data_IF_442873689354
#
_entry.id   IF_442873689354
#
_cell.length_a   1.000
_cell.length_b   1.000
_cell.length_c   1.000
_cell.angle_alpha   90.00
_cell.angle_beta   90.00
_cell.angle_gamma   90.00
#
_symmetry.space_group_name_H-M   'P 1'
#
loop_
_entity.id
_entity.type
_entity.pdbx_description
1 polymer ?
#
# COMPACT_ATOMS: atom_id res chain seq x y z
N UNK A 1 -55.36 14.42 -3.64
CA UNK A 1 -54.23 14.79 -4.90
C UNK A 1 -52.72 14.49 -3.81
N UNK A 2 -52.58 13.10 -3.69
CA UNK A 2 -51.46 12.86 -3.27
C UNK A 2 -50.44 12.68 -3.97
N UNK A 3 -49.14 13.66 -4.19
CA UNK A 3 -48.12 13.43 -5.16
C UNK A 3 -47.26 12.60 -4.61
N UNK A 4 -47.32 11.07 -4.58
CA UNK A 4 -46.29 10.36 -4.34
C UNK A 4 -44.46 10.77 -4.73
N UNK A 5 -43.77 11.43 -4.21
CA UNK A 5 -42.13 11.63 -4.75
C UNK A 5 -41.75 9.97 -4.85
N UNK A 6 -41.60 10.05 -6.12
CA UNK A 6 -41.00 8.36 -6.38
C UNK A 6 -39.09 9.04 -5.78
N UNK A 7 -38.74 8.03 -4.57
CA UNK A 7 -37.26 8.43 -4.08
C UNK A 7 -36.08 7.97 -5.23
N UNK A 8 -36.85 7.10 -6.20
CA UNK A 8 -35.57 6.94 -7.94
C UNK A 8 -35.39 8.11 -8.39
N UNK A 9 -36.44 9.48 -8.46
CA UNK A 9 -36.35 9.82 -9.49
C UNK A 9 -35.79 11.35 -8.76
N UNK A 10 -35.38 11.61 -7.27
CA UNK A 10 -34.56 12.75 -6.67
C UNK A 10 -33.06 11.88 -6.81
N UNK A 11 -32.97 10.81 -6.52
CA UNK A 11 -31.79 10.29 -7.24
C UNK A 11 -30.88 10.34 -8.48
N UNK A 12 -31.98 9.93 -9.50
CA UNK A 12 -31.43 10.27 -11.01
C UNK A 12 -31.48 12.02 -10.90
N UNK A 13 -32.33 13.07 -10.43
CA UNK A 13 -32.04 14.30 -10.55
C UNK A 13 -30.63 14.45 -9.80
N UNK A 14 -30.17 14.35 -8.37
CA UNK A 14 -29.24 14.51 -7.95
C UNK A 14 -28.06 14.00 -8.56
N UNK A 15 -27.80 12.70 -9.03
CA UNK A 15 -27.16 12.48 -10.03
C UNK A 15 -26.45 13.10 -11.35
N UNK A 16 -27.88 14.13 -12.06
CA UNK A 16 -27.61 14.32 -13.07
C UNK A 16 -27.21 15.61 -12.84
N UNK A 17 -26.89 16.61 -11.91
CA UNK A 17 -27.09 17.78 -11.50
C UNK A 17 -25.18 17.94 -10.50
N UNK A 18 -24.93 17.11 -9.60
CA UNK A 18 -23.62 16.50 -9.69
C UNK A 18 -22.63 16.09 -10.78
N UNK A 19 -23.41 14.99 -11.48
CA UNK A 19 -22.48 14.72 -12.80
C UNK A 19 -22.31 16.10 -13.86
N UNK A 20 -22.89 17.17 -13.77
CA UNK A 20 -22.72 18.38 -14.71
C UNK A 20 -21.66 19.01 -13.86
N UNK A 21 -21.75 19.44 -12.58
CA UNK A 21 -20.87 20.20 -11.73
C UNK A 21 -19.69 19.41 -12.14
N UNK A 22 -19.95 18.39 -11.62
CA UNK A 22 -18.41 17.79 -12.03
C UNK A 22 -17.21 17.66 -13.27
N UNK A 23 -18.42 17.73 -14.56
CA UNK A 23 -17.77 17.91 -15.87
C UNK A 23 -17.24 19.07 -15.98
N UNK A 24 -17.44 20.39 -15.29
CA UNK A 24 -17.14 22.16 -15.11
C UNK A 24 -16.02 21.90 -14.30
N UNK A 25 -15.67 21.10 -13.49
CA UNK A 25 -14.73 21.59 -12.44
C UNK A 25 -13.51 20.32 -13.00
N UNK A 26 -13.59 19.60 -13.72
CA UNK A 26 -12.73 17.98 -13.33
C UNK A 26 -12.39 17.27 -12.39
N UNK A 27 -12.35 15.60 -12.51
CA UNK A 27 -12.55 14.77 -11.35
C UNK A 27 -10.82 14.22 -11.27
N UNK A 28 -10.39 13.49 -10.26
CA UNK A 28 -8.95 13.76 -9.99
C UNK A 28 -9.27 12.06 -9.90
N UNK A 29 -8.48 11.23 -11.09
CA UNK A 29 -8.87 9.87 -11.82
C UNK A 29 -7.67 9.09 -10.55
N UNK A 30 -8.25 8.04 -10.19
CA UNK A 30 -7.76 6.87 -9.20
C UNK A 30 -7.18 5.78 -9.95
N UNK A 31 -6.04 4.85 -10.05
CA UNK A 31 -6.37 3.53 -10.38
C UNK A 31 -5.29 2.79 -9.61
N UNK A 32 -5.30 1.66 -9.70
CA UNK A 32 -4.49 0.63 -9.16
C UNK A 32 -3.10 -0.23 -9.66
N UNK A 33 -1.90 -0.04 -9.52
CA UNK A 33 -0.83 -0.38 -10.02
C UNK A 33 -0.06 -1.47 -9.57
N UNK A 34 0.08 -2.18 -8.75
CA UNK A 34 0.60 -3.24 -8.22
C UNK A 34 1.78 -3.56 -8.22
N UNK A 35 2.09 -3.43 -9.84
CA UNK A 35 3.47 -3.84 -10.51
C UNK A 35 4.63 -2.61 -10.11
N UNK A 36 3.97 -1.35 -9.64
CA UNK A 36 5.09 -0.24 -9.58
C UNK A 36 6.64 -0.58 -8.76
N UNK A 37 6.62 -1.12 -7.87
CA UNK A 37 7.45 -1.21 -7.29
C UNK A 37 8.70 -1.87 -8.51
N UNK A 38 8.16 -3.10 -9.30
CA UNK A 38 9.07 -3.76 -9.79
C UNK A 38 9.26 -2.89 -11.46
N UNK A 39 8.36 -1.90 -11.32
CA UNK A 39 8.67 -0.78 -12.99
C UNK A 39 9.54 -0.06 -12.34
N UNK A 40 9.58 0.67 -11.06
CA UNK A 40 10.90 1.46 -10.39
C UNK A 40 12.53 0.56 -10.92
N UNK A 41 12.42 -0.95 -10.41
CA UNK A 41 13.54 -1.81 -9.89
C UNK A 41 14.52 -1.78 -11.50
N UNK A 42 12.97 -2.01 -12.97
CA UNK A 42 13.33 -1.74 -14.55
C UNK A 42 13.69 -0.76 -14.90
N UNK A 43 13.44 0.67 -14.13
CA UNK A 43 13.01 2.20 -14.75
C UNK A 43 12.88 2.37 -16.14
N UNK A 44 12.29 1.31 -16.85
CA UNK A 44 11.83 1.19 -18.70
C UNK A 44 10.44 1.82 -18.60
N UNK A 45 10.36 3.04 -19.62
CA UNK A 45 9.27 3.34 -19.54
C UNK A 45 8.08 2.31 -20.53
N UNK A 46 8.94 1.07 -20.96
CA UNK A 46 8.11 -0.24 -21.20
C UNK A 46 8.21 -1.45 -21.02
N UNK A 47 7.72 -1.08 -19.46
CA UNK A 47 8.27 -2.45 -18.42
C UNK A 47 6.79 -3.01 -18.24
N UNK A 48 6.71 -4.14 -18.42
CA UNK A 48 5.84 -5.00 -18.56
C UNK A 48 5.37 -6.18 -17.41
N UNK A 49 4.72 -5.94 -16.76
CA UNK A 49 4.67 -6.98 -14.96
C UNK A 49 3.84 -8.07 -15.94
N UNK A 50 4.44 -9.42 -15.25
CA UNK A 50 4.11 -10.46 -15.49
C UNK A 50 2.19 -10.70 -15.54
N UNK A 51 2.29 -11.82 -16.20
CA UNK A 51 0.68 -12.15 -15.86
C UNK A 51 -0.01 -12.60 -15.03
N UNK A 52 0.72 -12.80 -13.67
CA UNK A 52 -0.01 -12.77 -12.52
C UNK A 52 0.14 -11.63 -11.66
N UNK A 53 0.68 -10.25 -11.86
CA UNK A 53 0.57 -9.47 -11.56
C UNK A 53 -0.57 -8.33 -12.38
N UNK A 54 -0.77 -8.90 -14.02
CA UNK A 54 -1.77 -7.72 -14.62
C UNK A 54 -3.11 -8.76 -13.88
N UNK A 55 -2.80 -9.80 -13.43
CA UNK A 55 -4.23 -10.42 -13.29
C UNK A 55 -4.79 -9.78 -12.26
N UNK A 56 -3.44 -10.09 -11.37
CA UNK A 56 -4.06 -9.40 -9.80
C UNK A 56 -4.25 -7.94 -10.08
N UNK A 57 -3.81 -7.05 -10.51
CA UNK A 57 -3.85 -5.37 -11.31
C UNK A 57 -5.53 -5.42 -11.62
N UNK A 58 -6.14 -6.39 -12.40
CA UNK A 58 -7.32 -6.40 -13.18
C UNK A 58 -7.71 -6.53 -12.00
N UNK A 59 -8.19 -8.22 -11.17
CA UNK A 59 -9.00 -8.72 -9.88
C UNK A 59 -9.00 -7.20 -9.27
N UNK A 60 -7.87 -6.54 -8.66
CA UNK A 60 -8.48 -5.51 -7.82
C UNK A 60 -8.18 -3.68 -8.07
N UNK A 61 -8.33 -3.61 -9.33
CA UNK A 61 -8.60 -2.95 -9.86
C UNK A 61 -9.51 -1.57 -9.11
N UNK A 62 -10.34 -1.75 -8.77
CA UNK A 62 -11.82 -1.14 -8.15
C UNK A 62 -10.86 -1.11 -6.69
N UNK A 63 -9.71 -1.37 -6.09
CA UNK A 63 -9.18 -1.04 -4.65
C UNK A 63 -9.26 0.78 -4.46
N UNK A 64 -9.12 1.47 -5.24
CA UNK A 64 -9.13 2.82 -4.73
C UNK A 64 -10.35 3.33 -4.46
N UNK A 65 -11.70 2.85 -4.60
CA UNK A 65 -13.01 3.20 -4.29
C UNK A 65 -12.75 3.20 -2.43
N UNK A 66 -12.02 2.89 -1.83
CA UNK A 66 -11.83 2.54 -0.28
C UNK A 66 -10.91 3.84 0.13
N UNK A 67 -10.16 4.31 -0.46
CA UNK A 67 -9.23 5.80 -0.20
C UNK A 67 -9.24 7.10 -0.94
N UNK A 68 -10.21 6.53 -2.45
CA UNK A 68 -10.25 7.88 -3.14
C UNK A 68 -10.86 8.80 -2.41
N UNK A 69 -11.30 10.03 -2.49
CA UNK A 69 -12.55 11.10 -2.13
C UNK A 69 -13.89 10.59 -2.93
N UNK A 70 -14.65 10.95 -2.47
CA UNK A 70 -16.24 10.84 -3.33
C UNK A 70 -16.16 11.73 -4.16
N UNK A 71 -16.69 11.49 -5.10
CA UNK A 71 -16.73 12.28 -6.97
C UNK A 71 -15.27 12.16 -7.41
N UNK A 72 -14.69 10.86 -7.42
CA UNK A 72 -13.24 10.91 -8.00
C UNK A 72 -13.57 9.72 -8.99
N UNK A 73 -12.82 9.67 -9.98
CA UNK A 73 -12.88 8.56 -10.85
C UNK A 73 -12.53 7.31 -10.58
N UNK A 74 -12.73 6.00 -11.08
CA UNK A 74 -11.98 4.99 -10.67
C UNK A 74 -11.43 4.21 -12.02
N UNK A 75 -10.19 3.94 -12.07
CA UNK A 75 -10.09 3.14 -13.10
C UNK A 75 -10.61 1.81 -13.05
N UNK A 76 -11.37 1.46 -13.98
CA UNK A 76 -11.85 -0.14 -13.99
C UNK A 76 -11.73 -0.98 -15.73
N UNK A 77 -11.04 -2.02 -15.57
CA UNK A 77 -11.23 -2.41 -16.73
C UNK A 77 -11.98 -3.00 -17.29
N UNK A 78 -13.14 -3.58 -16.76
CA UNK A 78 -14.29 -3.93 -17.79
C UNK A 78 -15.90 -3.90 -17.29
N UNK A 79 -16.75 -4.07 -17.67
CA UNK A 79 -18.04 -3.62 -17.53
C UNK A 79 -18.53 -4.19 -15.94
N UNK A 80 -18.03 -5.72 -15.44
CA UNK A 80 -18.18 -6.25 -14.70
C UNK A 80 -18.06 -5.61 -13.13
N UNK A 81 -16.27 -4.90 -13.40
CA UNK A 81 -15.64 -4.01 -12.33
C UNK A 81 -16.72 -2.97 -12.14
N UNK A 82 -17.46 -2.18 -13.25
CA UNK A 82 -18.05 -0.86 -13.46
C UNK A 82 -18.94 -1.02 -12.30
N UNK A 83 -20.15 -2.22 -12.78
CA UNK A 83 -20.69 -2.51 -11.62
C UNK A 83 -21.27 -3.06 -10.30
N UNK A 84 -19.93 -3.14 -10.29
CA UNK A 84 -19.11 -3.65 -8.78
C UNK A 84 -19.19 -2.17 -8.10
N UNK A 85 -18.71 -1.24 -8.90
CA UNK A 85 -18.63 0.52 -8.03
C UNK A 85 -20.06 0.55 -7.90
N UNK A 86 -20.94 0.50 -8.77
CA UNK A 86 -22.36 1.19 -8.91
C UNK A 86 -23.18 0.85 -7.71
N UNK A 87 -22.66 -0.92 -7.55
CA UNK A 87 -23.74 -1.45 -6.65
C UNK A 87 -23.41 -1.36 -5.34
N UNK A 88 -21.50 -0.91 -4.86
CA UNK A 88 -21.27 -0.66 -3.76
C UNK A 88 -21.50 0.90 -3.62
N UNK A 89 -21.79 1.87 -4.54
CA UNK A 89 -22.08 3.30 -4.33
C UNK A 89 -23.83 3.29 -3.85
N UNK A 90 -24.55 2.63 -4.34
CA UNK A 90 -25.76 1.83 -4.19
C UNK A 90 -26.00 2.03 -2.83
N UNK A 91 -25.64 0.77 -2.24
CA UNK A 91 -25.02 0.04 -0.86
C UNK A 91 -24.73 1.08 0.17
N UNK A 92 -23.51 1.75 0.20
CA UNK A 92 -22.70 2.70 1.36
C UNK A 92 -23.27 4.41 0.88
N UNK A 93 -24.05 4.35 -0.15
CA UNK A 93 -24.37 5.98 0.06
C UNK A 93 -23.53 6.64 -0.43
N UNK A 94 -22.89 6.07 -0.92
CA UNK A 94 -21.07 7.10 -1.85
C UNK A 94 -21.42 7.09 -3.48
N UNK A 95 -20.67 7.69 -3.68
CA UNK A 95 -20.48 8.59 -5.51
C UNK A 95 -19.40 8.47 -5.97
N UNK A 96 -19.28 7.66 -6.98
CA UNK A 96 -17.98 7.79 -7.88
C UNK A 96 -18.42 7.88 -9.28
N UNK A 97 -17.31 8.15 -10.01
CA UNK A 97 -17.38 7.94 -11.56
C UNK A 97 -16.76 6.43 -12.03
N UNK A 98 -16.60 5.73 -13.11
CA UNK A 98 -16.31 4.80 -13.60
C UNK A 98 -15.79 5.11 -14.85
N UNK A 99 -14.01 4.98 -14.94
CA UNK A 99 -13.34 5.21 -16.03
C UNK A 99 -12.67 4.20 -16.50
N UNK A 100 -12.93 4.02 -17.96
CA UNK A 100 -12.47 3.22 -18.89
C UNK A 100 -12.11 3.30 -19.90
N UNK A 101 -10.86 2.56 -20.90
CA UNK A 101 -10.25 3.10 -22.10
C UNK A 101 -11.50 3.50 -23.10
N UNK A 102 -12.43 2.74 -23.33
CA UNK A 102 -13.49 3.24 -23.96
C UNK A 102 -14.26 4.89 -24.10
N UNK A 103 -13.73 4.94 -22.77
CA UNK A 103 -14.64 6.02 -21.99
C UNK A 103 -14.21 7.34 -21.38
N UNK A 104 -12.62 7.61 -21.39
CA UNK A 104 -11.97 8.14 -21.27
C UNK A 104 -11.49 9.22 -22.27
N UNK A 105 -12.29 10.64 -21.32
CA UNK A 105 -12.00 11.74 -21.46
C UNK A 105 -11.07 12.65 -20.64
N UNK A 106 -9.93 12.91 -21.57
CA UNK A 106 -8.76 13.40 -20.74
C UNK A 106 -9.08 14.79 -20.04
N UNK A 107 -10.45 15.55 -21.05
CA UNK A 107 -10.61 16.82 -20.60
C UNK A 107 -11.45 17.28 -19.51
N UNK A 108 -11.88 15.79 -18.67
CA UNK A 108 -12.57 15.84 -17.83
C UNK A 108 -11.59 15.50 -16.27
N UNK A 109 -10.20 14.82 -16.59
CA UNK A 109 -9.29 14.65 -15.93
C UNK A 109 -8.73 15.60 -15.16
N UNK A 110 -8.66 16.32 -13.67
CA UNK A 110 -7.62 17.36 -13.34
C UNK A 110 -6.18 16.82 -13.08
N UNK A 111 -6.20 15.72 -12.65
CA UNK A 111 -5.07 15.34 -11.62
C UNK A 111 -5.05 13.15 -12.13
N UNK A 112 -4.52 12.66 -12.04
CA UNK A 112 -4.06 11.39 -11.69
C UNK A 112 -3.23 10.81 -10.33
N UNK A 113 -4.01 9.92 -9.75
CA UNK A 113 -3.60 9.26 -8.60
C UNK A 113 -3.45 7.27 -8.94
N UNK A 114 -2.43 6.94 -9.30
CA UNK A 114 -1.85 6.00 -9.55
C UNK A 114 -1.74 5.80 -7.49
N UNK A 115 -2.01 4.27 -8.20
CA UNK A 115 -1.03 3.29 -6.53
C UNK A 115 0.18 3.53 -5.98
N UNK A 116 1.66 3.77 -7.54
CA UNK A 116 2.70 4.64 -7.42
C UNK A 116 3.16 4.76 -8.65
N UNK A 117 3.70 5.83 -8.71
CA UNK A 117 4.24 6.80 -9.91
C UNK A 117 5.20 6.08 -10.41
N UNK A 118 5.54 5.95 -11.65
CA UNK A 118 6.41 5.02 -12.20
C UNK A 118 6.83 5.24 -13.65
N UNK A 119 7.47 5.21 -14.53
CA UNK A 119 7.76 5.37 -16.03
C UNK A 119 6.71 4.60 -16.79
N UNK A 120 6.61 3.38 -16.62
CA UNK A 120 5.25 3.02 -16.73
C UNK A 120 4.30 3.12 -17.13
N UNK A 121 3.98 3.52 -15.55
CA UNK A 121 2.85 3.92 -15.50
C UNK A 121 1.91 5.46 -16.63
N UNK A 122 3.26 6.25 -16.66
CA UNK A 122 3.02 7.52 -17.20
C UNK A 122 2.61 7.09 -18.69
N UNK A 123 3.43 6.08 -19.42
CA UNK A 123 3.69 5.86 -20.33
C UNK A 123 2.52 5.72 -21.14
N UNK A 124 1.77 4.18 -20.08
CA UNK A 124 0.75 4.14 -20.08
C UNK A 124 -0.56 4.93 -20.32
N UNK A 125 -0.48 6.00 -19.30
CA UNK A 125 -1.51 7.08 -19.29
C UNK A 125 -1.69 7.70 -20.41
N UNK A 126 -0.31 8.27 -20.80
CA UNK A 126 -0.43 9.02 -22.26
C UNK A 126 -0.70 8.57 -23.61
N UNK A 127 -0.53 6.79 -23.58
CA UNK A 127 -1.11 6.39 -24.79
C UNK A 127 -2.68 5.89 -24.19
N UNK A 128 -3.43 6.39 -23.43
CA UNK A 128 -5.06 6.50 -22.92
C UNK A 128 -5.14 7.55 -23.48
N UNK A 129 -4.19 9.09 -23.95
CA UNK A 129 -4.69 9.87 -24.23
C UNK A 129 -5.15 10.75 -22.73
N UNK A 130 -4.09 10.73 -22.09
CA UNK A 130 -4.06 11.62 -20.62
C UNK A 130 -3.23 12.59 -20.96
N UNK A 131 -3.49 14.25 -20.58
CA UNK A 131 -2.81 15.06 -20.87
C UNK A 131 -1.67 14.81 -20.57
N UNK A 132 -0.03 15.01 -21.46
CA UNK A 132 0.96 15.14 -20.60
C UNK A 132 1.50 15.76 -19.29
N UNK A 133 0.55 17.25 -19.66
CA UNK A 133 0.20 18.71 -18.34
C UNK A 133 -0.03 17.93 -16.96
N UNK A 134 -0.75 17.17 -16.87
CA UNK A 134 -1.39 16.49 -15.87
C UNK A 134 -0.26 15.26 -15.25
N UNK A 135 0.66 14.87 -15.88
CA UNK A 135 1.91 13.82 -14.96
C UNK A 135 2.77 14.85 -14.92
N UNK A 136 3.43 13.70 -13.93
CA UNK A 136 4.86 14.35 -13.39
C UNK A 136 5.82 14.11 -14.80
N UNK A 137 6.97 14.79 -15.17
CA UNK A 137 7.97 14.49 -16.25
C UNK A 137 8.90 13.52 -15.53
N UNK A 138 9.65 13.41 -16.49
CA UNK A 138 10.72 12.22 -16.31
C UNK A 138 11.83 12.58 -15.22
N UNK A 139 11.89 13.41 -14.73
CA UNK A 139 12.63 14.38 -13.56
C UNK A 139 12.28 14.21 -12.57
N UNK A 140 10.92 14.24 -12.49
CA UNK A 140 10.25 14.15 -10.67
C UNK A 140 9.84 12.09 -10.94
N UNK A 141 9.84 11.67 -11.36
CA UNK A 141 9.91 10.20 -11.88
C UNK A 141 11.42 9.74 -11.78
N UNK A 142 12.12 10.37 -11.51
CA UNK A 142 13.53 9.94 -11.12
C UNK A 142 13.42 10.46 -9.94
N UNK A 143 13.15 11.43 -9.29
CA UNK A 143 13.18 11.67 -7.80
C UNK A 143 12.22 11.05 -7.51
N UNK A 144 10.97 10.68 -7.88
CA UNK A 144 10.17 9.59 -7.49
C UNK A 144 10.87 8.18 -6.77
N UNK A 145 11.45 7.67 -7.74
CA UNK A 145 12.23 6.57 -8.17
C UNK A 145 13.68 6.13 -7.24
N UNK A 146 14.31 7.67 -7.01
CA UNK A 146 15.22 7.81 -5.87
C UNK A 146 14.63 7.81 -4.52
N UNK A 147 13.38 8.63 -4.21
CA UNK A 147 12.97 8.41 -2.67
C UNK A 147 12.38 7.14 -2.25
N UNK A 148 11.89 6.02 -3.59
CA UNK A 148 11.38 4.74 -2.96
C UNK A 148 12.32 4.23 -3.20
N UNK A 149 14.05 4.18 -3.49
CA UNK A 149 15.31 3.52 -2.76
C UNK A 149 15.12 2.77 -0.97
N UNK A 150 15.43 1.67 -0.96
CA UNK A 150 15.89 1.34 0.15
C UNK A 150 16.90 1.59 0.84
N UNK A 151 18.13 2.11 -0.13
CA UNK A 151 19.09 3.27 0.10
C UNK A 151 19.03 4.03 1.44
N UNK A 152 17.44 4.84 1.21
CA UNK A 152 16.98 5.93 2.26
C UNK A 152 16.87 5.36 3.42
N UNK A 153 16.67 4.45 3.45
CA UNK A 153 16.52 3.91 5.50
C UNK A 153 17.47 4.24 5.70
N UNK A 154 18.97 3.57 5.30
CA UNK A 154 20.14 4.44 6.01
C UNK A 154 20.41 5.30 6.46
N UNK A 155 19.87 6.48 5.52
CA UNK A 155 19.86 7.80 6.16
C UNK A 155 18.88 7.84 6.98
N UNK A 156 17.58 7.65 6.98
CA UNK A 156 16.23 7.72 7.57
C UNK A 156 17.00 6.93 9.37
N UNK A 157 17.19 6.38 9.43
CA UNK A 157 18.41 5.43 10.41
C UNK A 157 19.63 6.36 11.19
N UNK A 158 19.52 7.25 10.40
CA UNK A 158 20.86 7.89 11.17
C UNK A 158 20.37 8.87 12.39
N UNK A 159 18.81 9.26 12.51
CA UNK A 159 18.52 10.29 12.95
C UNK A 159 18.20 10.00 14.16
N UNK A 160 18.10 8.39 14.39
CA UNK A 160 17.44 7.72 15.77
C UNK A 160 18.66 7.26 16.36
N UNK A 161 19.94 7.36 16.16
CA UNK A 161 21.48 6.77 16.78
C UNK A 161 21.20 6.82 17.94
N UNK A 162 20.91 7.88 18.57
CA UNK A 162 20.59 8.90 20.19
C UNK A 162 19.68 8.91 20.97
N UNK A 163 18.21 8.14 19.92
CA UNK A 163 16.70 8.10 20.68
C UNK A 163 16.91 6.98 20.94
N UNK A 164 16.12 7.19 22.59
CA UNK A 164 16.12 5.76 23.65
C UNK A 164 15.06 4.99 22.94
N UNK A 165 15.22 3.76 23.42
CA UNK A 165 14.37 2.51 22.61
C UNK A 165 14.82 2.33 20.96
N UNK A 166 15.16 3.54 20.45
CA UNK A 166 15.23 3.08 19.22
C UNK A 166 16.70 1.97 18.30
N UNK A 167 16.22 0.90 17.94
CA UNK A 167 17.83 0.17 17.56
C UNK A 167 17.72 -0.40 16.01
N UNK A 168 17.75 0.06 14.89
CA UNK A 168 17.79 -0.01 13.65
C UNK A 168 19.40 0.20 12.81
N UNK A 169 19.86 -0.57 12.16
CA UNK A 169 20.83 -0.39 11.52
C UNK A 169 20.61 -0.80 9.97
N UNK A 170 20.79 0.17 9.05
CA UNK A 170 21.27 -0.36 7.48
C UNK A 170 22.61 0.49 6.90
N UNK A 171 23.20 -1.04 6.50
CA UNK A 171 24.17 -0.18 5.22
C UNK A 171 23.84 -0.41 3.66
N UNK A 172 24.42 0.68 3.01
CA UNK A 172 24.16 0.70 1.52
C UNK A 172 25.76 -0.14 1.59
N UNK A 173 25.75 -1.23 0.39
CA UNK A 173 27.11 -1.66 0.06
C UNK A 173 27.21 -1.78 -1.24
N UNK A 174 28.18 -1.83 -1.85
CA UNK A 174 28.46 -0.70 -3.03
C UNK A 174 29.06 -2.46 -4.17
N UNK A 175 30.00 -3.06 -3.34
CA UNK A 175 30.77 -3.83 -4.17
C UNK A 175 30.63 -5.73 -3.61
N UNK A 176 30.81 -6.62 -3.98
CA UNK A 176 30.25 -8.00 -3.46
C UNK A 176 31.34 -8.05 -2.02
N UNK A 177 32.64 -7.69 -2.36
CA UNK A 177 33.95 -7.56 -1.27
C UNK A 177 33.22 -6.61 0.16
N UNK A 178 32.44 -5.80 0.30
CA UNK A 178 31.14 -5.22 1.02
C UNK A 178 29.90 -6.11 1.82
N UNK A 179 29.41 -6.86 1.00
CA UNK A 179 28.51 -7.86 1.01
C UNK A 179 29.44 -8.57 2.07
N UNK A 180 30.27 -9.32 1.62
CA UNK A 180 30.93 -10.04 2.33
C UNK A 180 31.40 -10.06 3.79
N UNK A 181 32.24 -8.93 3.53
CA UNK A 181 32.38 -8.33 5.17
C UNK A 181 31.66 -8.33 5.73
N UNK A 182 30.66 -7.06 5.83
CA UNK A 182 29.38 -7.16 6.66
C UNK A 182 28.57 -8.36 6.55
N UNK A 183 28.37 -9.25 6.50
CA UNK A 183 27.76 -10.85 6.81
C UNK A 183 28.84 -11.41 7.43
N UNK A 184 30.01 -11.27 7.31
CA UNK A 184 30.80 -11.86 8.35
C UNK A 184 31.33 -11.06 9.69
N UNK A 185 30.76 -9.45 9.99
CA UNK A 185 30.83 -8.83 10.71
C UNK A 185 29.63 -8.77 11.52
N UNK A 186 28.37 -9.31 11.08
CA UNK A 186 27.15 -9.45 11.49
C UNK A 186 27.34 -10.86 12.29
N UNK A 187 26.93 -10.58 13.71
CA UNK A 187 26.44 -11.62 14.81
C UNK A 187 25.28 -12.24 14.74
N UNK A 188 24.16 -11.67 14.51
CA UNK A 188 23.04 -12.06 14.42
C UNK A 188 22.85 -12.26 13.00
N UNK A 189 23.00 -11.87 12.15
CA UNK A 189 22.66 -12.45 11.00
C UNK A 189 22.29 -11.34 9.82
N UNK A 190 22.19 -11.19 8.74
CA UNK A 190 22.25 -10.43 7.89
C UNK A 190 20.84 -10.62 6.94
N UNK A 191 20.00 -9.32 6.38
CA UNK A 191 19.18 -9.32 5.56
C UNK A 191 19.78 -8.69 4.12
N UNK A 192 19.89 -8.75 3.33
CA UNK A 192 20.32 -8.16 2.18
C UNK A 192 19.15 -7.82 1.42
N UNK A 193 18.74 -6.54 1.01
CA UNK A 193 17.71 -6.16 0.80
C UNK A 193 18.04 -5.17 -1.15
N UNK A 194 17.01 -5.91 -2.18
CA UNK A 194 17.51 -4.90 -3.42
C UNK A 194 16.45 -4.01 -3.34
N UNK A 195 17.45 -2.66 -3.84
CA UNK A 195 17.07 -1.49 -3.68
C UNK A 195 15.36 -0.68 -3.98
N UNK A 196 14.78 -1.69 -4.72
CA UNK A 196 13.71 -1.88 -5.16
C UNK A 196 12.94 -3.21 -5.62
N UNK A 197 12.01 -3.66 -5.17
CA UNK A 197 11.38 -4.72 -5.17
C UNK A 197 9.99 -5.01 -4.52
N UNK A 198 9.16 -5.95 -5.36
CA UNK A 198 8.34 -6.44 -4.96
C UNK A 198 8.30 -6.85 -3.73
N UNK A 199 6.61 -6.77 -2.79
CA UNK A 199 6.36 -7.19 -1.46
C UNK A 199 7.29 -8.28 -1.05
N UNK A 200 8.00 -9.18 0.16
CA UNK A 200 8.32 -10.23 0.42
C UNK A 200 9.43 -10.79 -1.17
N UNK A 201 9.99 -10.24 -2.39
CA UNK A 201 10.75 -10.36 -3.02
C UNK A 201 11.72 -9.51 -2.74
N UNK A 202 13.20 -9.73 -3.58
CA UNK A 202 14.15 -8.90 -3.44
C UNK A 202 14.95 -8.79 -1.63
N UNK A 203 14.54 -9.93 -1.05
CA UNK A 203 15.43 -10.55 0.13
C UNK A 203 15.96 -11.79 0.05
N UNK A 204 17.32 -10.99 0.72
CA UNK A 204 18.41 -12.59 0.98
C UNK A 204 18.63 -12.41 2.55
N UNK A 205 18.19 -14.19 2.77
CA UNK A 205 18.73 -14.01 4.79
C UNK A 205 19.79 -14.97 4.44
N UNK A 206 21.02 -14.00 4.94
CA UNK A 206 22.18 -14.83 5.80
C UNK A 206 22.17 -14.97 7.14
N UNK A 207 21.63 -15.64 7.64
CA UNK A 207 21.89 -16.20 9.37
C UNK A 207 22.78 -17.10 9.48
N UNK A 208 23.59 -18.15 8.60
CA UNK A 208 24.24 -19.17 9.00
C UNK A 208 25.24 -18.78 8.21
N UNK A 209 25.59 -17.71 8.11
CA UNK A 209 27.14 -17.19 6.98
C UNK A 209 26.90 -17.02 5.48
N UNK A 210 27.85 -16.35 4.71
CA UNK A 210 27.67 -16.18 3.54
C UNK A 210 28.05 -17.27 2.90
N UNK A 211 27.38 -17.35 2.14
CA UNK A 211 27.68 -18.78 0.92
C UNK A 211 27.69 -18.62 -0.48
N UNK A 212 27.90 -19.33 -1.50
CA UNK A 212 27.82 -19.02 -2.63
C UNK A 212 26.15 -18.14 -3.57
N UNK A 213 25.25 -18.61 -2.25
CA UNK A 213 23.73 -18.10 -2.88
C UNK A 213 23.76 -16.80 -2.82
N UNK A 214 24.18 -16.28 -1.51
CA UNK A 214 24.19 -15.34 -0.99
C UNK A 214 25.30 -14.27 -2.47
N UNK A 215 26.13 -14.71 -2.42
CA UNK A 215 27.45 -14.14 -3.51
C UNK A 215 26.52 -13.58 -4.83
N UNK A 216 26.36 -14.79 -5.23
CA UNK A 216 25.76 -15.03 -6.73
C UNK A 216 24.28 -13.90 -6.35
N UNK A 217 23.56 -13.81 -5.46
CA UNK A 217 22.53 -12.76 -4.85
C UNK A 217 23.10 -11.27 -5.32
N UNK A 218 23.50 -11.07 -4.24
CA UNK A 218 24.33 -9.65 -4.37
C UNK A 218 24.69 -9.39 -5.63
N UNK A 219 25.75 -10.08 -6.11
CA UNK A 219 26.21 -10.08 -7.72
C UNK A 219 25.37 -9.62 -8.33
N UNK A 220 24.31 -10.12 -8.96
CA UNK A 220 23.03 -10.09 -9.50
C UNK A 220 22.34 -8.47 -9.49
N UNK A 221 22.57 -8.38 -7.70
CA UNK A 221 21.58 -6.71 -7.71
C UNK A 221 22.43 -5.68 -7.87
N UNK A 222 23.42 -6.20 -7.46
CA UNK A 222 24.43 -5.23 -7.93
C UNK A 222 24.96 -4.46 -9.15
N UNK A 223 24.90 -6.16 -9.97
CA UNK A 223 24.86 -5.20 -11.78
C UNK A 223 23.75 -4.45 -12.55
N UNK A 224 22.45 -5.31 -11.36
CA UNK A 224 21.48 -4.61 -11.85
C UNK A 224 20.69 -3.24 -11.64
N UNK A 225 21.04 -3.19 -10.22
CA UNK A 225 20.50 -2.14 -9.49
C UNK A 225 21.55 -1.15 -8.82
N UNK A 226 22.51 -1.48 -8.74
CA UNK A 226 24.03 -1.07 -8.62
C UNK A 226 24.15 -0.68 -6.94
N UNK A 227 23.33 -0.96 -5.64
CA UNK A 227 23.51 -1.38 -4.52
C UNK A 227 22.97 -2.83 -3.91
N UNK A 228 23.21 -2.82 -2.96
CA UNK A 228 22.65 -3.93 -1.61
C UNK A 228 22.55 -2.96 -0.70
N UNK A 229 21.31 -2.88 -0.34
CA UNK A 229 21.22 -2.70 1.02
C UNK A 229 21.20 -3.74 2.50
N UNK A 230 21.82 -3.69 3.23
CA UNK A 230 22.06 -4.82 4.38
C UNK A 230 21.55 -4.14 5.37
N UNK A 231 20.55 -4.98 6.55
CA UNK A 231 20.23 -4.58 7.68
C UNK A 231 20.63 -5.93 8.68
N UNK A 232 20.73 -5.78 9.87
CA UNK A 232 20.97 -7.11 10.73
C UNK A 232 19.34 -7.20 11.23
N UNK A 233 19.46 -8.73 11.23
CA UNK A 233 18.14 -9.61 11.06
C UNK A 233 18.19 -9.21 13.17
N UNK A 234 16.86 -9.41 13.18
CA UNK A 234 16.39 -8.99 14.63
C UNK A 234 15.17 -10.04 14.61
N UNK A 235 15.12 -10.13 16.42
CA UNK A 235 14.29 -10.56 16.52
C UNK A 235 12.83 -10.25 16.77
N UNK A 236 11.70 -10.18 15.94
CA UNK A 236 10.52 -9.53 15.73
C UNK A 236 9.52 -9.94 16.57
N UNK A 237 9.13 -8.93 17.53
CA UNK A 237 7.83 -9.19 17.89
C UNK A 237 6.27 -8.80 16.94
N UNK A 238 6.73 -7.38 16.91
CA UNK A 238 5.42 -6.96 15.85
C UNK A 238 5.84 -6.29 14.42
N UNK A 239 5.31 -6.39 13.58
CA UNK A 239 5.51 -5.65 12.23
C UNK A 239 4.16 -4.46 12.52
N UNK A 240 4.98 -3.08 12.27
CA UNK A 240 3.56 -1.99 12.86
C UNK A 240 3.88 -1.11 11.34
N UNK A 241 3.50 0.23 10.74
CA UNK A 241 3.74 0.84 10.13
C UNK A 241 3.22 2.26 11.11
N UNK A 242 3.63 3.35 10.48
CA UNK A 242 3.24 4.86 10.77
C UNK A 242 2.99 5.52 9.10
N UNK A 243 1.50 5.61 8.68
CA UNK A 243 1.16 5.99 7.45
C UNK A 243 1.35 7.79 7.37
N UNK A 244 1.57 8.50 6.81
CA UNK A 244 1.61 10.08 6.67
C UNK A 244 1.03 10.34 5.20
N UNK A 245 0.58 11.54 4.82
CA UNK A 245 0.17 12.33 3.74
C UNK A 245 0.95 13.65 3.69
N UNK A 246 1.03 13.45 2.47
CA UNK A 246 1.63 15.28 2.21
C UNK A 246 0.59 15.76 1.07
N UNK A 247 0.03 17.18 1.47
CA UNK A 247 -1.39 17.75 0.60
C UNK A 247 -0.36 18.73 -0.34
N UNK A 248 -1.44 19.15 -0.96
CA UNK A 248 -0.85 20.07 -2.40
C UNK A 248 0.06 21.22 -1.77
N UNK A 249 -0.10 21.70 -0.51
CA UNK A 249 0.48 22.81 -0.13
C UNK A 249 1.96 22.40 0.43
N UNK A 250 2.05 20.75 0.03
CA UNK A 250 3.57 20.37 1.03
C UNK A 250 3.91 20.09 2.49
N UNK A 251 2.56 19.63 2.85
CA UNK A 251 2.55 19.84 4.32
C UNK A 251 2.33 18.63 4.99
N UNK A 252 3.02 17.91 5.52
CA UNK A 252 3.26 16.50 6.19
C UNK A 252 2.01 16.19 7.22
N UNK A 253 1.35 15.49 7.28
CA UNK A 253 0.64 15.21 8.32
C UNK A 253 1.09 13.95 8.90
N UNK A 254 0.51 13.30 9.59
CA UNK A 254 0.41 11.78 10.52
C UNK A 254 -0.85 11.18 9.98
N UNK A 255 -1.27 10.09 9.31
CA UNK A 255 -2.80 10.00 9.48
C UNK A 255 -2.78 8.75 10.11
N UNK A 256 -2.02 8.09 10.57
CA UNK A 256 -2.61 6.60 12.09
C UNK A 256 -1.81 5.64 11.87
N UNK A 257 -1.94 4.92 12.65
CA UNK A 257 -0.81 3.66 12.78
C UNK A 257 -1.87 2.69 12.07
N UNK A 258 -1.03 1.47 11.21
CA UNK A 258 -1.24 0.10 10.64
C UNK A 258 -0.04 -0.88 11.81
N UNK A 259 -1.38 -2.07 11.94
CA UNK A 259 -0.74 -3.22 12.53
C UNK A 259 -0.62 -4.44 11.60
N UNK A 260 0.35 -4.65 10.88
CA UNK A 260 -0.10 -6.01 9.54
C UNK A 260 0.98 -7.29 10.18
N UNK A 261 0.49 -8.36 9.39
CA UNK A 261 0.89 -9.73 9.69
C UNK A 261 1.94 -9.70 8.46
N UNK A 262 2.96 -10.90 8.78
CA UNK A 262 3.45 -11.22 7.51
C UNK A 262 4.42 -12.59 7.97
N UNK A 263 4.70 -13.56 6.99
CA UNK A 263 4.70 -14.59 7.33
C UNK A 263 6.39 -14.89 7.45
N UNK A 264 6.90 -16.09 7.55
CA UNK A 264 8.26 -16.01 8.45
C UNK A 264 9.13 -15.69 6.75
N UNK A 265 8.94 -15.44 5.89
CA UNK A 265 9.37 -14.56 4.78
C UNK A 265 9.42 -13.04 4.39
N UNK A 266 8.60 -12.45 4.97
CA UNK A 266 8.47 -11.27 5.20
C UNK A 266 7.33 -11.26 4.31
N UNK A 267 6.53 -12.18 3.35
CA UNK A 267 5.30 -11.57 2.55
C UNK A 267 4.27 -11.26 3.52
N UNK A 268 3.14 -9.98 2.88
CA UNK A 268 2.32 -9.35 3.11
C UNK A 268 0.94 -10.71 3.67
N UNK A 269 0.56 -10.52 4.74
CA UNK A 269 -0.85 -11.27 5.03
C UNK A 269 -2.12 -11.11 5.27
N UNK A 270 -1.93 -9.71 5.80
CA UNK A 270 -3.09 -8.39 6.00
C UNK A 270 -3.16 -7.56 7.33
N UNK A 271 -3.91 -6.78 7.96
CA UNK A 271 -3.65 -5.70 8.54
C UNK A 271 -4.90 -5.99 9.37
N UNK A 272 -4.43 -6.03 10.70
CA UNK A 272 -5.61 -5.72 11.51
C UNK A 272 -6.37 -4.56 11.35
N UNK A 273 -7.63 -4.24 11.82
CA UNK A 273 -8.50 -3.24 11.44
C UNK A 273 -8.87 -2.81 13.00
N UNK A 274 -7.92 -2.40 13.09
CA UNK A 274 -8.02 -1.57 14.71
C UNK A 274 -7.88 0.15 14.85
N UNK A 275 -8.20 1.15 15.57
CA UNK A 275 -8.03 2.25 15.93
C UNK A 275 -6.52 2.60 16.22
N UNK A 276 -6.05 3.83 16.44
CA UNK A 276 -5.02 4.34 16.82
C UNK A 276 -4.68 3.95 18.14
N UNK A 277 -5.37 4.02 18.94
CA UNK A 277 -5.87 3.80 20.25
C UNK A 277 -5.29 2.60 20.56
N UNK A 278 -6.40 1.74 20.21
CA UNK A 278 -6.17 0.01 20.38
C UNK A 278 -4.24 0.18 19.80
N UNK A 279 -3.85 0.08 18.79
CA UNK A 279 -2.20 -0.11 18.01
C UNK A 279 -1.81 0.73 19.14
N UNK A 280 -1.23 1.76 19.73
CA UNK A 280 -0.95 2.33 20.93
C UNK A 280 -0.89 1.64 22.26
N UNK A 281 -2.66 1.26 22.20
CA UNK A 281 -2.52 0.23 23.66
C UNK A 281 -1.38 -1.05 23.47
N UNK A 282 -1.63 -1.65 22.24
CA UNK A 282 -0.81 -2.72 22.11
C UNK A 282 0.75 -2.64 22.06
N UNK A 283 0.91 -1.62 21.54
CA UNK A 283 2.82 -1.39 21.58
C UNK A 283 3.26 -0.74 22.06
N UNK A 284 2.50 -0.22 23.43
CA UNK A 284 2.79 0.35 24.65
C UNK A 284 3.07 -0.95 25.99
N UNK A 285 2.70 -2.00 25.63
CA UNK A 285 3.29 -3.26 26.41
C UNK A 285 4.22 -3.33 26.33
N UNK A 286 5.37 -3.26 24.97
CA UNK A 286 6.75 -3.40 24.82
C UNK A 286 7.53 -2.13 25.15
N UNK A 287 7.12 -1.09 24.63
CA UNK A 287 8.31 0.59 24.65
C UNK A 287 7.25 1.38 25.13
N UNK A 288 7.39 2.13 25.60
CA UNK A 288 6.89 3.28 26.43
C UNK A 288 6.54 4.41 25.51
N UNK A 289 4.76 4.53 25.12
CA UNK A 289 4.43 5.39 24.36
C UNK A 289 4.53 6.48 23.80
N UNK A 290 5.87 7.21 24.37
CA UNK A 290 6.75 8.44 24.71
C UNK A 290 7.26 8.07 23.42
N UNK A 291 7.87 7.54 23.26
CA UNK A 291 9.25 7.02 22.25
C UNK A 291 8.61 6.47 20.98
N UNK A 292 7.46 6.14 21.06
CA UNK A 292 6.71 5.75 19.86
C UNK A 292 6.19 7.66 19.18
N UNK A 293 5.63 8.65 19.82
CA UNK A 293 5.24 9.65 19.64
C UNK A 293 6.60 10.42 19.33
N UNK A 294 7.51 10.15 20.13
CA UNK A 294 9.00 10.69 19.65
C UNK A 294 8.99 10.11 18.40
N UNK A 295 9.28 9.23 18.48
CA UNK A 295 9.28 8.48 17.08
C UNK A 295 8.82 9.16 15.94
N UNK A 296 7.26 9.30 15.72
CA UNK A 296 6.77 10.22 14.91
C UNK A 296 7.11 11.91 14.57
N UNK A 297 7.48 12.28 15.97
CA UNK A 297 7.56 13.61 15.79
C UNK A 297 9.42 13.66 14.80
N UNK A 298 10.48 13.07 14.79
CA UNK A 298 11.58 13.06 14.00
C UNK A 298 11.11 12.68 12.41
N UNK A 299 10.00 11.75 12.44
CA UNK A 299 9.84 11.49 11.06
C UNK A 299 9.50 12.52 10.18
N UNK A 300 8.55 12.90 10.72
CA UNK A 300 7.44 13.89 10.14
C UNK A 300 8.47 15.08 10.08
N UNK A 301 9.70 15.56 10.58
CA UNK A 301 10.36 16.33 10.39
C UNK A 301 11.94 16.15 9.69
N UNK A 302 11.96 14.75 9.48
CA UNK A 302 12.80 14.12 8.59
C UNK A 302 12.10 14.05 6.62
N UNK A 303 11.03 14.05 7.07
CA UNK A 303 10.05 14.21 5.75
C UNK A 303 9.62 15.92 5.03
N UNK A 304 9.63 16.71 6.01
CA UNK A 304 9.58 17.96 5.44
C UNK A 304 10.18 18.55 3.99
N UNK A 305 12.02 18.35 4.21
CA UNK A 305 12.32 18.71 3.07
C UNK A 305 11.93 17.93 1.70
N UNK A 306 11.23 16.85 1.50
CA UNK A 306 11.27 16.14 0.31
C UNK A 306 9.80 16.82 -0.54
N UNK A 307 9.99 16.89 -1.44
CA UNK A 307 9.16 17.26 -2.44
C UNK A 307 8.45 16.46 -2.58
N UNK A 308 7.63 16.06 -2.68
CA UNK A 308 6.76 15.00 -2.48
C UNK A 308 5.00 15.56 -2.02
N UNK A 309 3.84 14.66 -3.15
CA UNK A 309 2.56 14.73 -3.00
C UNK A 309 1.73 13.19 -2.96
N UNK A 310 1.14 12.86 -1.83
CA UNK A 310 0.72 11.77 -1.82
C UNK A 310 0.85 11.10 -0.34
N UNK A 311 -0.04 10.05 -0.42
CA UNK A 311 0.57 8.85 1.07
C UNK A 311 1.98 8.14 0.89
N UNK A 312 2.23 8.06 2.01
CA UNK A 312 3.49 7.02 2.39
C UNK A 312 3.42 6.42 3.43
N UNK A 313 4.21 5.19 3.60
CA UNK A 313 4.04 4.47 4.93
C UNK A 313 5.49 3.98 5.27
N UNK A 314 5.75 4.26 6.66
CA UNK A 314 7.38 3.73 7.17
C UNK A 314 7.15 2.49 8.02
N UNK A 315 7.63 1.24 7.30
CA UNK A 315 7.36 -0.25 8.00
C UNK A 315 8.07 0.07 9.58
N UNK A 316 7.90 -0.38 10.54
CA UNK A 316 8.68 -0.36 11.33
C UNK A 316 8.50 -1.73 12.20
N UNK A 317 9.28 -2.24 13.29
CA UNK A 317 9.22 -3.31 14.05
C UNK A 317 9.30 -3.14 15.53
N UNK A 318 8.33 -3.61 16.57
CA UNK A 318 9.22 -4.24 17.91
C UNK A 318 10.12 -5.22 17.65
N UNK A 319 11.15 -5.33 18.78
CA UNK A 319 11.91 -6.11 18.40
C UNK A 319 12.04 -6.77 19.99
N UNK A 320 12.13 -7.91 20.37
CA UNK A 320 12.91 -8.49 21.36
C UNK A 320 14.37 -8.59 21.51
N UNK A 321 14.62 -7.68 22.50
CA UNK A 321 16.40 -7.74 22.63
C UNK A 321 16.75 -8.88 23.82
N UNK A 322 18.13 -8.60 24.13
CA UNK A 322 18.51 -9.60 25.44
C UNK A 322 18.15 -8.87 26.63
N UNK A 323 17.64 -9.79 27.25
CA UNK A 323 17.49 -9.78 28.80
C UNK A 323 15.68 -9.09 29.22
N UNK A 324 15.32 -9.64 28.27
CA UNK A 324 13.63 -9.28 28.26
C UNK A 324 13.39 -7.66 27.87
N UNK A 325 14.26 -6.84 27.55
CA UNK A 325 13.67 -5.29 26.57
C UNK A 325 13.08 -5.50 25.44
N UNK A 326 12.68 -4.68 25.14
CA UNK A 326 12.01 -4.51 24.20
C UNK A 326 12.86 -3.01 22.88
N UNK A 327 12.56 -3.21 22.12
CA UNK A 327 13.36 -1.82 21.06
C UNK A 327 12.32 -1.83 20.05
N UNK A 328 12.23 -0.50 19.58
CA UNK A 328 11.74 0.07 18.16
C UNK A 328 12.60 0.03 17.04
N UNK A 329 12.58 -0.77 15.89
CA UNK A 329 13.17 -0.80 14.77
C UNK A 329 12.50 1.02 13.61
N UNK A 330 12.70 1.77 13.83
CA UNK A 330 11.83 3.02 13.35
C UNK A 330 12.05 3.01 11.76
N UNK A 331 12.26 2.35 11.12
CA UNK A 331 12.58 2.02 9.86
C UNK A 331 13.50 1.38 8.90
N UNK A 332 12.32 0.01 8.80
CA UNK A 332 12.28 -0.99 8.28
C UNK A 332 12.57 -0.88 6.43
N UNK A 333 11.55 -0.04 6.00
CA UNK A 333 11.17 0.40 4.81
C UNK A 333 10.63 1.82 4.59
N UNK A 334 10.32 2.60 3.57
CA UNK A 334 9.94 3.62 3.12
C UNK A 334 9.10 3.42 1.68
N UNK A 335 7.57 3.14 1.64
CA UNK A 335 6.74 3.40 0.92
C UNK A 335 6.54 4.50 0.43
N UNK A 336 6.97 4.79 -1.21
CA UNK A 336 6.83 6.26 -1.00
C UNK A 336 5.53 5.85 -2.49
N UNK A 337 4.10 5.51 -1.99
CA UNK A 337 3.37 5.16 -2.52
C UNK A 337 2.21 5.14 -1.47
N UNK A 338 0.92 5.21 -2.35
CA UNK A 338 -0.41 3.83 -1.73
C UNK A 338 0.18 2.55 -1.08
N UNK A 339 -0.22 2.67 0.20
CA UNK A 339 0.13 1.03 0.39
C UNK A 339 -1.18 0.40 1.68
N UNK A 340 -0.39 -0.99 1.68
CA UNK A 340 -2.10 -1.83 2.38
C UNK A 340 -2.25 -0.72 3.60
N UNK A 341 -1.48 -0.41 4.41
CA UNK A 341 -1.46 -0.37 5.88
C UNK A 341 -2.42 1.32 6.00
N UNK A 342 -2.38 2.30 4.74
CA UNK A 342 -3.43 3.72 4.59
C UNK A 342 -4.79 3.03 4.37
N UNK A 343 -4.71 1.88 3.18
CA UNK A 343 -5.83 1.81 3.58
C UNK A 343 -6.73 0.68 4.22
N UNK A 344 -6.09 0.03 5.29
CA UNK A 344 -6.77 -0.47 6.34
C UNK A 344 -7.10 0.28 7.09
N UNK A 345 -6.76 1.32 7.70
CA UNK A 345 -6.57 2.67 8.33
C UNK A 345 -8.08 3.38 8.07
N UNK A 346 -8.17 3.65 6.31
CA UNK A 346 -9.37 4.03 5.84
C UNK A 346 -10.82 3.44 5.96
N UNK A 347 -10.10 1.55 6.58
CA UNK A 347 -11.09 0.91 5.89
C UNK A 347 -12.16 0.93 7.51
N UNK A 348 -11.30 0.92 8.63
CA UNK A 348 -12.13 1.08 9.82
C UNK A 348 -12.36 1.95 10.05
N UNK A 349 -12.28 3.07 9.39
CA UNK A 349 -13.07 4.47 9.39
C UNK A 349 -14.65 4.77 8.86
N UNK A 350 -14.39 3.78 7.59
CA UNK A 350 -15.26 4.21 6.67
C UNK A 350 -16.52 3.17 6.38
N UNK A 351 -15.53 1.61 6.74
CA UNK A 351 -16.66 0.76 6.08
C UNK A 351 -17.00 -0.23 7.64
N UNK A 352 -16.26 -0.18 8.75
CA UNK A 352 -16.35 -1.31 10.21
C UNK A 352 -16.95 -0.31 10.89
N UNK A 353 -17.97 -1.19 11.67
CA UNK A 353 -18.61 -0.60 12.89
C UNK A 353 -17.75 -0.63 14.14
N UNK A 354 -17.99 0.32 15.24
CA UNK A 354 -16.85 1.04 16.37
C UNK A 354 -16.62 -0.28 16.85
N UNK A 355 -17.92 -1.32 17.22
CA UNK A 355 -17.51 -2.02 18.30
C UNK A 355 -16.93 -3.81 17.48
N UNK A 356 -16.67 -3.41 15.82
CA UNK A 356 -16.34 -4.59 15.33
C UNK A 356 -15.07 -4.72 15.36
N UNK A 357 -14.37 -6.01 15.16
CA UNK A 357 -12.92 -6.31 15.59
C UNK A 357 -13.29 -7.36 13.57
N UNK A 358 -12.27 -7.42 13.09
CA UNK A 358 -11.50 -7.01 11.89
C UNK A 358 -10.36 -7.03 11.41
N UNK A 359 -10.21 -8.34 10.43
CA UNK A 359 -9.03 -7.85 9.51
C UNK A 359 -9.08 -7.36 8.23
N UNK A 360 -8.73 -7.10 7.57
CA UNK A 360 -8.09 -6.82 5.88
C UNK A 360 -7.28 -7.36 5.17
N UNK A 361 -7.38 -8.53 3.88
CA UNK A 361 -6.48 -9.35 3.67
C UNK A 361 -6.84 -9.22 2.34
N UNK A 362 -5.41 -9.49 1.38
CA UNK A 362 -5.30 -9.61 0.14
C UNK A 362 -4.88 -11.46 -0.38
N UNK A 363 -5.48 -11.46 -0.69
CA UNK A 363 -5.47 -13.39 -1.26
C UNK A 363 -5.28 -13.62 -2.81
N UNK A 364 -4.50 -14.23 -2.93
CA UNK A 364 -4.43 -14.54 -4.57
C UNK A 364 -3.59 -16.38 -4.71
N UNK A 365 -4.55 -16.48 -5.28
CA UNK A 365 -4.32 -18.30 -5.58
C UNK A 365 -4.12 -18.43 -7.21
N UNK A 366 -3.41 -19.77 -6.70
CA UNK A 366 -2.83 -20.61 -7.82
C UNK A 366 -3.30 -20.59 -9.32
N UNK A 367 -4.45 -20.94 -9.12
CA UNK A 367 -5.45 -21.02 -10.12
C UNK A 367 -7.54 -21.17 -10.12
N UNK A 368 -7.72 -20.97 -10.39
CA UNK A 368 -9.72 -20.94 -10.24
C UNK A 368 -9.99 -21.91 -9.44
N UNK A 369 -9.42 -23.27 -9.50
CA UNK A 369 -10.61 -24.22 -8.58
C UNK A 369 -9.85 -23.78 -7.26
N UNK A 370 -8.71 -23.72 -6.80
CA UNK A 370 -7.98 -22.98 -5.44
C UNK A 370 -8.88 -22.01 -5.09
N UNK A 371 -9.30 -21.17 -5.59
CA UNK A 371 -10.56 -19.86 -4.91
C UNK A 371 -11.66 -20.38 -5.11
N UNK A 372 -12.13 -20.99 -5.77
CA UNK A 372 -13.65 -21.73 -5.70
C UNK A 372 -13.68 -22.63 -4.49
N UNK A 373 -12.51 -23.59 -4.29
CA UNK A 373 -12.84 -24.56 -2.94
C UNK A 373 -11.83 -23.47 -1.66
N UNK A 374 -11.49 -22.58 -1.89
CA UNK A 374 -10.88 -22.09 -0.23
C UNK A 374 -11.85 -21.13 -0.17
N UNK A 375 -11.78 -19.93 -1.11
CA UNK A 375 -12.86 -18.54 -0.59
C UNK A 375 -14.37 -19.20 -1.11
N UNK A 376 -14.97 -19.22 -1.76
CA UNK A 376 -16.22 -19.13 -2.23
C UNK A 376 -17.59 -19.60 -1.03
N UNK A 377 -16.67 -21.15 -0.43
CA UNK A 377 -17.58 -21.98 0.74
C UNK A 377 -17.08 -20.49 1.40
N UNK A 378 -16.16 -20.29 1.74
CA UNK A 378 -15.84 -19.52 3.42
C UNK A 378 -17.15 -18.09 3.10
N UNK A 379 -16.89 -17.34 2.15
CA UNK A 379 -18.31 -16.54 2.27
C UNK A 379 -19.35 -16.70 1.51
N UNK A 380 -19.42 -17.91 1.77
CA UNK A 380 -21.17 -18.74 1.97
C UNK A 380 -21.15 -18.94 3.51
N UNK A 381 -20.53 -19.55 4.38
CA UNK A 381 -20.42 -19.55 5.60
C UNK A 381 -19.96 -18.58 6.87
N UNK A 382 -19.89 -17.10 5.91
CA UNK A 382 -19.59 -16.16 6.67
C UNK A 382 -20.43 -14.90 6.50
N UNK A 383 -21.64 -15.04 6.12
CA UNK A 383 -22.78 -13.78 5.47
C UNK A 383 -22.34 -12.23 6.23
N UNK A 384 -21.90 -10.82 5.47
CA UNK A 384 -22.12 -10.01 5.98
C UNK A 384 -23.29 -9.72 7.27
N UNK A 385 -23.08 -9.12 8.08
CA UNK A 385 -23.90 -8.87 8.85
C UNK A 385 -23.94 -6.91 9.11
N UNK A 386 -24.47 -5.74 8.99
CA UNK A 386 -24.62 -4.37 8.72
C UNK A 386 -25.63 -3.92 9.72
N UNK A 387 -24.88 -3.12 10.05
CA UNK A 387 -25.51 -2.02 11.27
C UNK A 387 -25.83 -0.33 10.46
N UNK A 388 -26.99 -0.19 10.16
CA UNK A 388 -26.60 0.96 9.05
C UNK A 388 -25.93 0.64 7.72
N UNK A 389 -24.89 1.14 7.82
CA UNK A 389 -23.64 1.44 6.72
C UNK A 389 -22.76 0.70 7.09
N UNK A 390 -22.37 0.13 8.37
CA UNK A 390 -21.28 -0.14 8.69
C UNK A 390 -21.28 -1.54 9.00
N UNK A 391 -20.28 -2.39 8.53
CA UNK A 391 -20.27 -3.62 9.25
C UNK A 391 -19.64 -4.47 9.96
N UNK A 392 -20.82 -5.06 11.20
CA UNK A 392 -20.56 -5.77 12.19
C UNK A 392 -19.95 -6.83 12.43
N UNK A 393 -19.59 -7.50 11.09
CA UNK A 393 -20.06 -9.16 10.94
C UNK A 393 -19.99 -9.99 9.96
N UNK A 394 -19.05 -10.88 9.27
CA UNK A 394 -18.93 -11.40 8.28
C UNK A 394 -17.82 -11.37 7.62
N UNK A 395 -17.76 -11.59 6.01
CA UNK A 395 -16.83 -11.91 4.92
C UNK A 395 -17.16 -10.44 3.92
N UNK A 396 -16.60 -9.88 3.90
CA UNK A 396 -17.10 -8.23 3.16
C UNK A 396 -15.95 -8.63 1.89
N UNK A 397 -16.37 -8.76 0.89
CA UNK A 397 -15.20 -9.12 -0.56
C UNK A 397 -15.37 -7.12 -0.88
N UNK A 398 -13.94 -6.75 -0.94
CA UNK A 398 -13.91 -5.20 -1.62
C UNK A 398 -13.67 -5.29 -2.41
N UNK A 399 -13.51 -6.54 -3.08
CA UNK A 399 -13.37 -6.54 -5.19
C UNK A 399 -13.85 -7.44 -5.56
N UNK A 400 -14.48 -7.45 -6.97
CA UNK A 400 -15.69 -8.17 -7.97
C UNK A 400 -14.92 -9.21 -7.62
N UNK A 401 -15.72 -10.19 -7.50
CA UNK A 401 -15.55 -11.63 -7.67
C UNK A 401 -16.28 -12.38 -9.30
N UNK A 402 -15.56 -12.29 -9.66
CA UNK A 402 -15.89 -13.20 -11.67
C UNK A 402 -15.34 -14.22 -11.72
N UNK A 403 -15.79 -14.71 -12.68
CA UNK A 403 -15.14 -16.41 -13.42
C UNK A 403 -13.86 -16.39 -13.44
N UNK A 404 -12.95 -14.97 -13.86
CA UNK A 404 -11.31 -15.13 -13.79
C UNK A 404 -10.97 -14.64 -12.58
N UNK A 405 -11.56 -14.05 -11.78
CA UNK A 405 -10.15 -13.85 -10.49
C UNK A 405 -10.08 -14.72 -9.64
N UNK A 406 -8.15 -14.50 -9.52
CA UNK A 406 -7.34 -15.44 -9.05
C UNK A 406 -7.26 -14.32 -7.68
N UNK A 407 -7.10 -13.13 -7.31
CA UNK A 407 -6.93 -12.58 -6.23
C UNK A 407 -8.08 -11.66 -5.91
N UNK A 408 -8.54 -11.53 -4.74
CA UNK A 408 -9.44 -11.05 -3.57
C UNK A 408 -8.66 -9.76 -2.71
N UNK A 409 -9.60 -9.00 -2.58
CA UNK A 409 -9.11 -8.09 -1.17
C UNK A 409 -10.61 -7.64 -0.54
N UNK A 410 -11.16 -8.69 0.77
CA UNK A 410 -11.71 -8.65 1.45
C UNK A 410 -11.46 -8.12 2.68
N UNK A 411 -12.64 -8.06 3.73
CA UNK A 411 -12.34 -7.72 5.21
C UNK A 411 -13.25 -8.97 5.95
N UNK A 412 -12.50 -9.69 7.15
CA UNK A 412 -13.32 -10.88 7.76
C UNK A 412 -13.59 -9.75 9.11
N UNK A 413 -14.75 -10.19 9.57
CA UNK A 413 -15.48 -9.05 10.69
C UNK A 413 -15.78 -9.82 11.45
N UNK A 414 -15.55 -9.97 12.74
CA UNK A 414 -15.91 -11.15 14.11
C UNK A 414 -17.11 -10.69 14.86
#
# INVERSE_FOLDING_TARGET
>A
MQCGRDKNSYYICVNYLQNRIYCTLGMDLYLFNPETDLALASHGANYTASEKIRQMAHDLAVLPLWYAPQGSGIWVPDEESARFVEKLCSQLGTFFFTVRKKNVHSEEIKKVQPWGWDKAVRNRLLRMGISAEILPSDLQLDEHRWLSSRERVADMLSHFKDEPYCHGNAANLYTLEDCERYALAAKEGVVFKSPWSSSGKGLSWCRDGFTDRHRNWCQRVLKEQGVVTAQSIKQRVYDFAMEFHCDEEKRWSFIGYSLFQTNAQGAYLGNLLLTDEEIEQRLSAYVPLQHLRRVREILLRQLEPFDYQGYMGIDMMICAESNDAFSIHPCVEMNWRMNMGVVSHLLREKVLHPEAHATFHVDNYPHREAFETQFLPRLEEHPCHWEGQRLMKGLFPLTPITPQTLSVAYISAT
#
